data_IF_924098325849
#
_entry.id   IF_924098325849
#
_cell.length_a   1.000
_cell.length_b   1.000
_cell.length_c   1.000
_cell.angle_alpha   90.00
_cell.angle_beta   90.00
_cell.angle_gamma   90.00
#
_symmetry.space_group_name_H-M   'P 1'
#
loop_
_entity.id
_entity.type
_entity.pdbx_description
1 polymer ?
#
# COMPACT_ATOMS: atom_id res chain seq x y z
N UNK A 1 -19.13 -8.47 27.13
CA UNK A 1 -19.10 -8.79 25.60
C UNK A 1 -18.32 -7.74 25.07
N UNK A 2 -17.45 -8.64 24.02
CA UNK A 2 -16.94 -8.29 23.21
C UNK A 2 -17.72 -7.73 22.08
N UNK A 3 -17.03 -6.42 21.77
CA UNK A 3 -17.36 -6.16 20.46
C UNK A 3 -17.66 -7.08 19.16
N UNK A 4 -19.22 -7.24 18.33
CA UNK A 4 -18.46 -8.18 17.29
C UNK A 4 -18.11 -7.35 16.11
N UNK A 5 -17.24 -7.48 16.05
CA UNK A 5 -16.30 -7.27 14.57
C UNK A 5 -16.94 -7.16 13.31
N UNK A 6 -17.55 -6.15 12.81
CA UNK A 6 -18.28 -5.97 12.04
C UNK A 6 -17.15 -6.89 10.59
N UNK A 7 -17.38 -7.95 9.90
CA UNK A 7 -17.01 -8.58 8.67
C UNK A 7 -16.21 -7.35 7.89
N UNK A 8 -15.12 -7.57 7.26
CA UNK A 8 -14.49 -6.23 6.38
C UNK A 8 -15.33 -6.17 4.87
N UNK A 9 -15.64 -5.39 4.84
CA UNK A 9 -17.14 -5.28 3.63
C UNK A 9 -16.18 -4.43 2.69
N UNK A 10 -15.86 -4.52 1.35
CA UNK A 10 -15.73 -3.96 0.09
C UNK A 10 -16.52 -3.39 -1.04
N UNK A 11 -16.81 -2.59 -1.96
CA UNK A 11 -17.44 -2.57 -2.49
C UNK A 11 -17.63 -3.87 -3.84
N UNK A 12 -18.77 -4.31 -3.84
CA UNK A 12 -18.54 -5.79 -5.02
C UNK A 12 -17.69 -5.69 -5.83
N UNK A 13 -17.89 -4.51 -6.68
CA UNK A 13 -17.14 -4.86 -8.22
C UNK A 13 -16.18 -4.20 -8.30
N UNK A 14 -14.87 -3.97 -7.39
CA UNK A 14 -13.74 -3.68 -7.57
C UNK A 14 -12.30 -4.47 -8.21
N UNK A 15 -11.35 -3.76 -8.76
CA UNK A 15 -10.44 -4.51 -9.17
C UNK A 15 -9.19 -4.56 -8.41
N UNK A 16 -9.17 -3.92 -7.60
CA UNK A 16 -8.23 -4.24 -6.08
C UNK A 16 -9.26 -3.82 -4.85
N UNK A 17 -8.54 -3.98 -3.80
CA UNK A 17 -9.22 -4.07 -2.37
C UNK A 17 -8.00 -3.79 -1.63
N UNK A 18 -7.95 -2.77 -0.62
CA UNK A 18 -6.85 -2.06 0.06
C UNK A 18 -7.00 -2.01 1.42
N UNK A 19 -6.95 -2.89 2.37
CA UNK A 19 -6.61 -3.02 4.06
C UNK A 19 -5.79 -2.29 4.80
N UNK A 20 -6.08 -1.51 5.69
CA UNK A 20 -4.97 -1.13 6.37
C UNK A 20 -5.62 -1.14 8.03
N UNK A 21 -4.75 -1.49 8.52
CA UNK A 21 -4.46 -2.39 10.19
C UNK A 21 -4.11 -2.05 10.66
N UNK A 22 -4.28 -1.57 12.62
CA UNK A 22 -3.52 -0.72 13.52
C UNK A 22 -3.79 -2.24 14.34
N UNK A 23 -2.24 -2.79 14.60
CA UNK A 23 -1.92 -3.34 15.62
C UNK A 23 -1.79 -2.98 17.09
N UNK A 24 -2.24 -2.99 17.95
CA UNK A 24 -1.65 -2.21 19.64
C UNK A 24 -1.46 -3.74 20.36
N UNK A 25 -0.60 -3.09 21.54
CA UNK A 25 -0.19 -4.32 22.69
C UNK A 25 0.56 -5.49 22.14
N UNK A 26 1.52 -5.06 21.07
CA UNK A 26 2.31 -6.56 20.47
C UNK A 26 3.15 -6.93 21.54
N UNK A 27 3.79 -7.86 20.90
CA UNK A 27 5.44 -8.25 21.38
C UNK A 27 6.12 -7.44 21.27
N UNK A 28 6.93 -6.26 21.46
CA UNK A 28 8.02 -5.83 21.02
C UNK A 28 9.24 -6.85 20.76
N UNK A 29 9.60 -7.69 21.27
CA UNK A 29 10.62 -8.67 20.91
C UNK A 29 10.42 -9.15 19.44
N UNK A 30 9.34 -9.86 19.35
CA UNK A 30 8.66 -10.37 18.14
C UNK A 30 8.47 -8.93 16.69
N UNK A 31 8.27 -7.51 17.29
CA UNK A 31 8.10 -6.48 16.36
C UNK A 31 9.72 -6.33 16.24
N UNK A 32 11.10 -6.44 16.95
CA UNK A 32 12.59 -6.23 16.59
C UNK A 32 12.66 -7.40 15.88
N UNK A 33 12.15 -8.35 15.81
CA UNK A 33 13.75 -8.94 14.77
C UNK A 33 12.38 -9.53 13.56
N UNK A 34 13.40 -9.30 12.62
CA UNK A 34 13.44 -8.84 11.05
C UNK A 34 12.85 -9.94 10.81
N UNK A 35 13.43 -10.88 11.26
CA UNK A 35 13.82 -12.60 10.14
C UNK A 35 12.01 -13.41 11.00
N UNK A 36 11.87 -13.28 11.97
CA UNK A 36 10.32 -13.62 12.52
C UNK A 36 9.46 -12.80 12.13
N UNK A 37 9.62 -11.29 11.83
CA UNK A 37 8.96 -10.90 11.10
C UNK A 37 8.30 -11.02 9.44
N UNK A 38 9.78 -11.16 8.92
CA UNK A 38 9.54 -11.69 7.58
C UNK A 38 8.74 -13.46 7.60
N UNK A 39 8.58 -14.16 8.53
CA UNK A 39 8.28 -15.23 8.36
C UNK A 39 6.72 -15.50 8.41
N UNK A 40 6.50 -14.42 9.56
CA UNK A 40 4.91 -13.91 10.20
C UNK A 40 4.05 -13.77 9.16
N UNK A 41 4.59 -12.46 8.39
CA UNK A 41 4.47 -11.87 7.31
C UNK A 41 3.85 -12.96 5.93
N UNK A 42 5.00 -13.77 5.64
CA UNK A 42 4.55 -14.85 4.59
C UNK A 42 3.99 -15.61 4.57
N UNK A 43 3.65 -16.20 5.93
CA UNK A 43 2.82 -16.97 6.60
C UNK A 43 1.37 -16.61 6.69
N UNK A 44 1.07 -15.28 6.74
CA UNK A 44 -0.06 -14.96 6.70
C UNK A 44 -0.54 -14.76 5.63
N UNK A 45 0.43 -14.57 4.54
CA UNK A 45 0.24 -14.00 3.16
C UNK A 45 -0.50 -15.38 2.63
N UNK A 46 0.54 -16.57 2.56
CA UNK A 46 -0.03 -17.53 2.35
C UNK A 46 -1.03 -18.66 2.99
N UNK A 47 -1.64 -18.41 4.49
CA UNK A 47 -2.67 -19.09 4.87
C UNK A 47 -3.99 -18.26 4.23
N UNK A 48 -3.92 -16.96 4.00
CA UNK A 48 -4.84 -16.12 3.80
C UNK A 48 -5.43 -16.77 2.01
N UNK A 49 -4.63 -17.46 1.12
CA UNK A 49 -4.85 -18.00 -0.03
C UNK A 49 -3.87 -17.00 -1.30
N UNK A 50 -3.00 -16.14 -0.26
CA UNK A 50 -2.12 -15.51 -1.72
C UNK A 50 -0.46 -16.62 -2.32
N UNK A 51 -0.18 -15.74 -3.00
CA UNK A 51 0.42 -16.44 -4.02
C UNK A 51 1.78 -15.71 -3.56
N UNK A 52 3.02 -16.33 -2.57
CA UNK A 52 3.95 -15.42 -2.60
C UNK A 52 5.21 -15.37 -3.65
N UNK A 53 5.40 -14.28 -3.91
CA UNK A 53 6.61 -14.23 -5.00
C UNK A 53 8.25 -13.53 -4.56
N UNK A 54 8.03 -12.70 -3.47
CA UNK A 54 9.41 -11.74 -2.71
C UNK A 54 8.85 -11.70 -1.50
N UNK A 55 9.91 -11.99 -0.45
CA UNK A 55 9.67 -10.84 0.40
C UNK A 55 10.64 -10.16 0.77
N UNK A 56 10.63 -8.81 1.43
CA UNK A 56 11.80 -7.91 1.83
C UNK A 56 11.91 -7.14 3.35
N UNK A 57 12.63 -7.55 3.95
CA UNK A 57 12.51 -6.52 4.83
C UNK A 57 13.80 -6.36 5.82
N UNK A 58 13.46 -4.57 6.77
CA UNK A 58 14.50 -4.33 6.58
C UNK A 58 14.87 -3.59 8.29
N UNK A 59 15.43 -4.13 9.26
CA UNK A 59 15.42 -3.71 10.13
C UNK A 59 16.21 -2.08 10.27
N UNK A 60 15.88 -1.36 11.33
CA UNK A 60 16.14 0.58 11.83
C UNK A 60 16.70 0.39 12.80
N UNK A 61 17.90 0.97 13.08
CA UNK A 61 18.77 1.47 14.23
C UNK A 61 17.62 2.99 14.83
N UNK A 62 17.78 2.81 15.81
CA UNK A 62 18.14 1.50 17.30
C UNK A 62 17.29 0.80 16.75
N UNK A 63 16.07 0.51 16.56
CA UNK A 63 14.74 -0.08 17.03
C UNK A 63 14.04 -0.22 15.60
N UNK A 64 13.39 -1.29 14.92
CA UNK A 64 12.52 -1.13 14.17
C UNK A 64 12.44 -1.98 12.83
N UNK A 65 11.18 -2.34 12.13
CA UNK A 65 11.08 -3.55 11.08
C UNK A 65 10.22 -2.79 10.09
N UNK A 66 10.65 -2.35 8.98
CA UNK A 66 9.70 -2.40 8.08
C UNK A 66 9.67 -3.17 6.74
N UNK A 67 8.79 -3.74 6.28
CA UNK A 67 8.74 -4.87 5.40
C UNK A 67 7.92 -5.22 4.62
N UNK A 68 7.35 -6.27 3.47
CA UNK A 68 6.78 -6.13 2.38
C UNK A 68 6.98 -7.82 1.64
N UNK A 69 5.91 -8.27 1.62
CA UNK A 69 5.89 -9.29 0.97
C UNK A 69 4.92 -9.34 -0.08
N UNK A 70 5.58 -9.49 -1.34
CA UNK A 70 5.04 -9.38 -2.81
C UNK A 70 4.27 -10.82 -2.95
N UNK A 71 2.99 -10.26 -3.61
CA UNK A 71 2.19 -11.91 -3.74
C UNK A 71 1.71 -11.57 -5.12
N UNK A 72 1.36 -12.44 -5.92
CA UNK A 72 0.92 -12.42 -7.20
C UNK A 72 -0.52 -11.29 -7.47
N UNK A 73 -1.28 -11.43 -6.02
CA UNK A 73 -2.27 -10.59 -6.76
C UNK A 73 -1.89 -9.18 -5.73
N UNK A 74 -0.88 -8.66 -5.17
CA UNK A 74 -0.38 -7.40 -4.97
C UNK A 74 0.59 -7.31 -3.87
N UNK A 75 0.61 -6.67 -2.63
CA UNK A 75 1.60 -6.94 -1.32
C UNK A 75 1.08 -6.88 0.08
N UNK A 76 1.65 -7.20 0.86
CA UNK A 76 1.66 -7.20 2.76
C UNK A 76 2.39 -6.39 2.83
N UNK A 77 2.28 -5.19 3.45
CA UNK A 77 3.39 -4.56 3.46
C UNK A 77 3.40 -4.08 5.80
N UNK A 78 4.45 -3.60 6.35
CA UNK A 78 4.05 -3.50 7.65
C UNK A 78 5.29 -2.54 7.32
N UNK A 79 5.11 -1.47 8.73
CA UNK A 79 5.69 -0.64 9.47
C UNK A 79 5.36 -1.14 10.93
N UNK A 80 6.75 -1.45 11.74
CA UNK A 80 6.22 -1.69 13.47
C UNK A 80 7.70 -1.17 14.45
N UNK A 81 6.86 -0.69 15.19
CA UNK A 81 7.49 0.13 15.68
C UNK A 81 7.53 -0.70 17.37
N UNK A 82 8.64 -1.62 17.69
CA UNK A 82 8.55 -2.08 18.82
C UNK A 82 8.85 -1.37 20.61
N UNK A 83 8.99 0.01 20.34
CA UNK A 83 9.15 0.73 21.51
C UNK A 83 8.00 1.65 22.09
N UNK A 84 6.93 1.29 20.97
CA UNK A 84 5.22 1.45 21.27
C UNK A 84 4.68 0.33 21.28
N UNK A 85 4.71 -1.01 21.27
CA UNK A 85 4.60 -2.43 21.14
C UNK A 85 2.84 -2.10 19.86
N UNK A 86 3.70 -1.79 18.72
CA UNK A 86 2.54 -1.03 17.56
C UNK A 86 3.38 -1.63 16.17
N UNK A 87 2.21 -2.20 15.34
CA UNK A 87 2.82 -2.55 14.02
C UNK A 87 1.25 -2.06 12.81
N UNK A 88 1.52 -0.86 12.24
CA UNK A 88 0.67 -0.65 11.12
C UNK A 88 0.91 -1.50 9.86
N UNK A 89 -0.11 -1.95 9.17
CA UNK A 89 -0.20 -2.80 8.27
C UNK A 89 -1.07 -2.57 7.00
N UNK A 90 -0.93 -2.66 5.78
CA UNK A 90 -1.48 -2.23 4.86
C UNK A 90 -1.52 -3.56 3.93
N UNK A 91 -2.61 -3.94 3.38
CA UNK A 91 -2.82 -5.20 2.56
C UNK A 91 -3.38 -4.77 1.34
N UNK A 92 -2.86 -4.82 0.31
CA UNK A 92 -3.50 -4.38 -1.22
C UNK A 92 -3.18 -5.86 -1.62
N UNK A 93 -4.83 -6.34 -2.51
CA UNK A 93 -5.11 -7.30 -3.40
C UNK A 93 -6.00 -6.88 -4.91
N UNK A 94 -5.37 -7.92 -5.80
CA UNK A 94 -6.14 -7.75 -6.99
C UNK A 94 -6.91 -8.72 -7.03
N UNK A 95 -8.50 -8.82 -6.82
CA UNK A 95 -9.12 -10.21 -7.18
C UNK A 95 -9.78 -10.25 -5.15
N UNK A 96 -10.52 -11.27 -5.61
CA UNK A 96 -11.79 -11.07 -4.69
C UNK A 96 -11.20 -13.51 -3.61
N UNK A 97 -9.84 -13.74 -4.03
CA UNK A 97 -8.77 -14.99 -3.51
C UNK A 97 -8.43 -14.65 -2.27
N UNK A 98 -8.46 -13.23 -1.52
CA UNK A 98 -7.56 -13.28 -0.44
C UNK A 98 -8.57 -13.38 0.94
N UNK A 99 -8.50 -14.39 1.50
CA UNK A 99 -9.11 -14.10 2.80
C UNK A 99 -8.90 -12.81 4.05
N UNK A 100 -9.27 -11.51 3.84
CA UNK A 100 -8.55 -10.61 4.36
C UNK A 100 -8.90 -10.82 6.36
N UNK A 101 -9.74 -11.28 6.89
CA UNK A 101 -10.68 -11.59 7.81
C UNK A 101 -9.25 -13.05 8.35
N UNK A 102 -8.90 -13.91 7.74
CA UNK A 102 -7.75 -15.12 7.55
C UNK A 102 -6.43 -14.08 8.23
N UNK A 103 -5.86 -13.36 6.88
CA UNK A 103 -5.22 -12.52 7.23
C UNK A 103 -4.99 -11.65 8.40
N UNK A 104 -5.81 -10.69 8.46
CA UNK A 104 -5.79 -10.22 9.83
C UNK A 104 -5.63 -10.64 11.29
N UNK A 105 -6.74 -11.45 11.46
CA UNK A 105 -6.31 -12.43 12.67
C UNK A 105 -5.09 -13.07 13.10
N UNK A 106 -4.63 -13.71 11.96
CA UNK A 106 -3.04 -14.40 11.72
C UNK A 106 -1.86 -14.07 12.06
N UNK A 107 -2.43 -12.53 11.70
CA UNK A 107 -0.81 -11.51 12.11
C UNK A 107 -1.62 -10.86 13.00
N UNK A 108 -2.48 -10.85 13.76
CA UNK A 108 -2.77 -10.64 15.09
C UNK A 108 -2.26 -11.50 16.46
N UNK A 109 -2.86 -13.21 16.00
CA UNK A 109 -2.37 -13.69 17.23
C UNK A 109 -0.59 -13.77 17.03
N UNK A 110 -0.09 -14.08 15.64
CA UNK A 110 1.79 -14.23 15.27
C UNK A 110 2.06 -13.05 16.53
N UNK A 111 1.76 -11.75 16.02
CA UNK A 111 2.03 -10.43 16.57
C UNK A 111 1.83 -10.56 17.87
N UNK A 112 1.16 -11.46 18.62
CA UNK A 112 0.71 -11.33 20.00
C UNK A 112 0.01 -9.95 20.23
N UNK A 113 -0.39 -9.51 19.59
CA UNK A 113 -1.17 -8.43 19.48
C UNK A 113 -2.38 -8.49 20.19
N UNK A 114 -2.19 -7.81 21.25
CA UNK A 114 -4.32 -7.51 21.92
C UNK A 114 -5.62 -7.02 21.55
N UNK A 115 -5.48 -6.01 20.62
CA UNK A 115 -5.83 -5.27 19.95
C UNK A 115 -5.40 -4.97 18.73
N UNK A 116 -6.71 -5.19 17.35
CA UNK A 116 -6.54 -4.74 16.33
C UNK A 116 -7.59 -3.24 16.09
N UNK A 117 -7.09 -2.69 15.03
CA UNK A 117 -8.24 -1.78 14.49
C UNK A 117 -8.09 -1.82 13.06
N UNK A 118 -8.97 -2.10 12.28
CA UNK A 118 -9.24 -1.77 10.57
C UNK A 118 -9.78 -0.41 10.43
N UNK A 119 -8.42 0.61 10.10
CA UNK A 119 -8.45 1.69 9.88
C UNK A 119 -9.20 2.45 8.66
N UNK A 120 -8.65 1.55 7.65
CA UNK A 120 -9.82 1.47 6.24
C UNK A 120 -9.69 0.58 5.75
N UNK A 121 -10.92 0.16 4.65
CA UNK A 121 -11.00 -0.43 3.67
C UNK A 121 -11.54 -0.06 2.30
N UNK A 122 -10.03 0.08 1.76
CA UNK A 122 -10.51 1.35 0.55
C UNK A 122 -11.25 -0.03 -0.98
N UNK A 123 -11.76 0.32 -1.86
CA UNK A 123 -12.03 -0.67 -3.23
C UNK A 123 -11.64 0.49 -4.39
N UNK A 124 -10.45 0.27 -5.22
CA UNK A 124 -10.35 0.59 -6.01
C UNK A 124 -10.14 0.19 -7.63
N UNK A 125 -10.38 1.11 -8.70
CA UNK A 125 -10.93 0.62 -9.63
C UNK A 125 -12.66 -0.02 -9.89
N UNK A 126 -13.35 0.90 -9.11
CA UNK A 126 -14.79 0.42 -9.62
C UNK A 126 -15.58 -0.02 -10.69
N UNK A 127 -15.73 -1.20 -11.01
CA UNK A 127 -16.60 -1.32 -11.79
C UNK A 127 -17.95 -1.03 -12.16
N UNK A 128 -18.37 -0.28 -13.30
CA UNK A 128 -19.66 -0.29 -13.24
C UNK A 128 -20.71 -1.02 -13.66
N UNK A 129 -21.72 -0.59 -13.85
CA UNK A 129 -23.36 -1.84 -14.08
C UNK A 129 -22.84 -2.73 -15.95
N UNK A 130 -22.34 -1.71 -16.26
CA UNK A 130 -21.97 -1.40 -18.03
C UNK A 130 -20.85 -2.58 -17.93
N UNK A 131 -20.22 -2.56 -17.33
CA UNK A 131 -18.68 -3.79 -17.14
C UNK A 131 -17.58 -2.82 -17.22
N UNK A 132 -18.17 -1.45 -17.16
CA UNK A 132 -16.63 -0.26 -17.23
C UNK A 132 -15.89 0.50 -16.19
N UNK A 133 -14.35 0.36 -16.35
CA UNK A 133 -14.22 1.29 -15.15
C UNK A 133 -14.80 2.49 -14.95
N UNK A 134 -15.41 2.45 -13.46
CA UNK A 134 -15.77 3.67 -13.02
C UNK A 134 -14.55 4.95 -12.96
N UNK A 135 -14.91 6.36 -13.72
CA UNK A 135 -13.94 7.06 -13.27
C UNK A 135 -15.07 7.83 -12.76
N UNK A 136 -14.49 8.26 -11.57
CA UNK A 136 -14.33 8.60 -10.85
C UNK A 136 -13.85 10.79 -10.93
N UNK A 137 -14.64 11.35 -11.36
CA UNK A 137 -14.21 12.63 -11.59
C UNK A 137 -13.66 12.98 -10.91
N UNK A 138 -11.70 12.96 -11.12
CA UNK A 138 -11.28 14.00 -9.57
C UNK A 138 -12.04 14.87 -9.23
N UNK A 139 -12.83 14.68 -7.83
CA UNK A 139 -13.72 15.98 -7.37
C UNK A 139 -12.31 16.96 -6.80
N UNK A 140 -11.87 17.65 -7.74
CA UNK A 140 -11.20 18.79 -7.95
C UNK A 140 -11.19 19.26 -6.22
N UNK A 141 -11.17 19.10 -5.55
CA UNK A 141 -11.14 19.63 -4.03
C UNK A 141 -10.49 20.95 -3.97
N UNK A 142 -10.37 21.85 -5.42
CA UNK A 142 -10.31 23.11 -5.57
C UNK A 142 -11.02 23.98 -5.35
N UNK A 143 -12.87 23.31 -4.60
CA UNK A 143 -13.76 24.35 -3.89
C UNK A 143 -12.75 25.45 -3.03
N UNK A 144 -12.73 27.05 -3.04
CA UNK A 144 -12.80 27.64 -2.73
C UNK A 144 -12.83 27.78 -1.14
N UNK A 145 -12.35 27.63 -0.11
CA UNK A 145 -12.13 26.92 0.91
C UNK A 145 -11.68 25.72 1.54
N UNK A 146 -11.23 24.42 0.70
CA UNK A 146 -10.60 23.13 1.04
C UNK A 146 -9.73 23.41 1.77
N UNK A 147 -9.66 22.56 3.44
CA UNK A 147 -8.12 22.56 3.82
C UNK A 147 -7.17 22.17 3.05
N UNK A 148 -5.93 22.57 3.22
CA UNK A 148 -4.72 21.49 2.70
C UNK A 148 -4.32 20.47 3.21
N UNK A 149 -3.85 19.77 2.50
CA UNK A 149 -3.44 18.44 3.18
C UNK A 149 -2.84 18.81 4.34
N UNK A 150 -1.58 19.12 4.45
CA UNK A 150 -1.14 19.48 5.29
C UNK A 150 -1.80 20.28 6.63
N UNK A 151 -3.08 20.99 6.87
CA UNK A 151 -4.06 21.38 7.77
C UNK A 151 -4.84 20.27 8.22
N UNK A 152 -5.03 19.19 6.93
CA UNK A 152 -5.96 17.59 7.32
C UNK A 152 -4.94 17.17 8.48
N UNK A 153 -3.65 16.83 8.01
CA UNK A 153 -2.39 15.84 8.68
C UNK A 153 -2.62 16.66 9.82
N UNK A 154 -2.22 17.63 9.95
CA UNK A 154 -2.09 18.70 11.65
C UNK A 154 -3.45 18.39 12.39
N UNK A 155 -4.67 18.50 11.95
CA UNK A 155 -5.65 18.63 12.72
C UNK A 155 -6.36 17.37 13.06
N UNK A 156 -5.47 16.34 12.05
CA UNK A 156 -5.80 14.71 12.55
C UNK A 156 -5.13 14.07 13.75
N UNK A 157 -4.03 14.85 14.16
CA UNK A 157 -3.12 14.64 14.90
C UNK A 157 -2.26 12.76 14.47
N UNK A 158 -2.06 13.35 13.07
CA UNK A 158 -1.67 12.15 12.08
C UNK A 158 -0.01 11.85 12.39
N UNK A 159 0.44 10.97 12.40
CA UNK A 159 1.85 10.38 12.53
C UNK A 159 2.26 9.40 10.95
N UNK A 160 1.31 9.61 10.31
CA UNK A 160 1.78 8.61 9.01
C UNK A 160 0.50 9.08 8.30
N UNK A 161 0.77 9.00 6.51
CA UNK A 161 0.17 9.33 5.54
C UNK A 161 0.16 8.17 4.37
N UNK A 162 -1.08 7.39 3.82
CA UNK A 162 -0.71 6.62 2.62
C UNK A 162 -1.96 7.64 2.07
N UNK A 163 -0.71 7.47 0.67
CA UNK A 163 -1.75 7.79 -1.00
C UNK A 163 -1.88 7.14 -1.81
N UNK A 164 -2.53 6.75 -1.81
CA UNK A 164 -3.10 5.66 -3.21
C UNK A 164 -3.11 6.63 -4.91
N UNK A 165 -2.04 6.11 -5.30
CA UNK A 165 -2.64 7.07 -6.48
C UNK A 165 -2.63 6.22 -8.18
N UNK A 166 -3.32 6.25 -8.77
CA UNK A 166 -3.82 5.31 -9.94
C UNK A 166 -3.83 6.34 -11.35
N UNK A 167 -2.52 5.92 -12.10
CA UNK A 167 -2.24 6.92 -13.15
C UNK A 167 -2.68 6.06 -14.45
N UNK A 168 -3.26 6.55 -15.21
CA UNK A 168 -3.93 6.29 -16.50
C UNK A 168 -3.76 6.27 -17.66
N UNK A 169 -3.61 5.66 -18.60
CA UNK A 169 -3.61 6.13 -20.05
C UNK A 169 -1.82 6.13 -20.05
N UNK A 170 -1.32 5.19 -19.30
CA UNK A 170 0.34 5.48 -19.09
C UNK A 170 0.86 4.80 -20.73
N UNK A 171 1.65 5.29 -21.59
CA UNK A 171 2.21 4.66 -22.46
C UNK A 171 2.97 3.14 -22.09
N UNK A 172 2.76 2.17 -22.98
CA UNK A 172 3.27 0.92 -22.55
C UNK A 172 4.79 0.93 -22.54
N UNK A 173 5.44 1.55 -23.78
CA UNK A 173 6.80 1.77 -23.58
C UNK A 173 7.36 2.26 -22.78
N UNK A 174 7.08 3.16 -22.16
CA UNK A 174 7.80 3.41 -20.36
C UNK A 174 7.08 2.88 -19.44
N UNK A 175 6.45 1.66 -19.94
CA UNK A 175 6.03 0.67 -17.97
C UNK A 175 7.23 -0.58 -18.14
N UNK A 176 8.94 0.28 -18.64
CA UNK A 176 9.77 -1.09 -18.70
C UNK A 176 10.25 -0.97 -17.13
N UNK A 177 10.92 -2.01 -17.06
CA UNK A 177 11.53 -2.51 -15.73
C UNK A 177 12.88 -0.82 -15.20
N UNK A 178 13.19 -0.72 -16.35
CA UNK A 178 14.48 0.44 -16.13
C UNK A 178 13.50 1.38 -16.10
N UNK A 179 12.69 1.89 -16.55
CA UNK A 179 12.22 3.06 -16.09
C UNK A 179 11.28 3.62 -15.06
N UNK A 180 10.62 2.47 -14.31
CA UNK A 180 10.03 2.01 -13.30
C UNK A 180 10.95 2.36 -11.85
N UNK A 181 11.79 1.72 -12.11
CA UNK A 181 13.35 1.49 -11.64
C UNK A 181 13.60 2.90 -11.26
N UNK A 182 13.62 4.22 -12.35
CA UNK A 182 13.90 5.46 -12.24
C UNK A 182 13.07 6.35 -11.82
N UNK A 183 11.51 6.03 -12.05
CA UNK A 183 10.13 6.37 -11.13
C UNK A 183 10.29 6.46 -9.69
N UNK A 184 10.92 5.02 -9.44
CA UNK A 184 10.93 4.71 -7.86
C UNK A 184 12.07 5.78 -7.51
N UNK A 185 13.02 5.91 -7.78
CA UNK A 185 14.63 6.63 -7.70
C UNK A 185 13.81 8.42 -7.30
N UNK A 186 13.30 8.59 -8.25
CA UNK A 186 12.63 9.92 -8.50
C UNK A 186 11.46 9.88 -7.45
N UNK A 187 10.75 9.49 -7.21
CA UNK A 187 9.78 9.71 -6.13
C UNK A 187 10.33 9.72 -4.70
N UNK A 188 11.37 8.67 -4.56
CA UNK A 188 12.23 8.90 -3.24
C UNK A 188 12.51 10.16 -2.78
N UNK A 189 13.33 10.40 -3.96
CA UNK A 189 14.01 11.68 -4.02
C UNK A 189 12.71 13.24 -3.94
N UNK A 190 11.78 12.86 -4.56
CA UNK A 190 10.70 13.97 -4.81
C UNK A 190 10.10 14.13 -2.95
N UNK A 191 9.97 12.41 -2.62
CA UNK A 191 9.39 12.47 -1.43
C UNK A 191 10.46 13.09 -0.28
N UNK A 192 11.65 13.58 -0.47
CA UNK A 192 13.22 13.50 0.41
C UNK A 192 13.12 12.15 1.31
N UNK A 193 12.59 11.22 0.83
CA UNK A 193 13.52 10.24 1.59
C UNK A 193 14.37 9.26 1.02
N UNK A 194 15.19 8.56 1.92
CA UNK A 194 16.41 7.55 1.61
C UNK A 194 15.68 6.23 0.95
N UNK A 195 16.35 5.57 -0.08
CA UNK A 195 16.05 4.04 -0.05
C UNK A 195 16.75 3.59 0.87
N UNK A 196 15.76 2.17 1.67
CA UNK A 196 16.84 1.62 2.18
C UNK A 196 16.65 -0.06 1.65
N UNK A 197 18.17 -0.86 1.06
CA UNK A 197 18.16 -1.72 -0.02
C UNK A 197 17.74 -1.39 -1.61
N UNK A 198 17.70 -2.72 -2.15
CA UNK A 198 17.37 -2.62 -3.47
C UNK A 198 15.85 -2.67 -3.56
N UNK A 199 15.37 -2.08 -4.80
CA UNK A 199 13.85 -1.86 -5.02
C UNK A 199 13.98 -3.69 -5.53
N UNK A 200 12.53 -3.81 -5.74
CA UNK A 200 12.22 -5.00 -6.04
C UNK A 200 11.17 -4.62 -7.29
N UNK A 201 11.46 -5.71 -8.57
CA UNK A 201 10.15 -5.30 -9.88
C UNK A 201 10.17 -6.49 -10.04
N UNK A 202 8.78 -7.30 -10.02
CA UNK A 202 8.64 -8.45 -10.85
C UNK A 202 7.70 -8.67 -11.30
N UNK A 203 8.19 -9.02 -12.30
CA UNK A 203 7.48 -9.42 -13.48
C UNK A 203 6.37 -10.34 -13.27
N UNK A 204 4.62 -10.12 -13.92
CA UNK A 204 3.87 -11.26 -13.61
C UNK A 204 3.04 -11.60 -14.95
N UNK A 205 2.80 -12.74 -15.18
CA UNK A 205 1.71 -13.17 -16.50
C UNK A 205 0.58 -13.83 -15.46
N UNK A 206 -0.91 -13.08 -16.02
CA UNK A 206 -1.71 -13.32 -15.47
C UNK A 206 -2.63 -13.32 -16.56
N UNK A 207 -3.32 -14.94 -16.34
CA UNK A 207 -4.27 -15.94 -17.73
C UNK A 207 -5.51 -14.42 -18.00
N UNK A 208 -6.18 -13.86 -16.88
CA UNK A 208 -7.27 -13.06 -16.76
C UNK A 208 -7.28 -12.11 -16.64
N UNK A 209 -6.26 -10.98 -16.48
CA UNK A 209 -5.75 -10.24 -16.60
C UNK A 209 -4.39 -9.41 -16.56
N UNK A 210 -4.30 -10.15 -17.96
CA UNK A 210 -2.41 -9.79 -18.81
C UNK A 210 -1.27 -9.32 -18.02
N UNK A 211 -0.16 -8.99 -18.67
CA UNK A 211 1.43 -8.72 -18.19
C UNK A 211 1.47 -7.77 -17.50
N UNK A 212 1.98 -7.35 -16.47
CA UNK A 212 2.43 -6.46 -15.43
C UNK A 212 3.76 -6.75 -15.02
N UNK A 213 4.32 -5.58 -13.72
CA UNK A 213 4.74 -5.89 -13.05
C UNK A 213 4.42 -5.38 -11.77
N UNK A 214 5.15 -6.05 -11.19
CA UNK A 214 5.00 -5.16 -9.56
C UNK A 214 6.40 -4.47 -9.17
N UNK A 215 6.12 -3.73 -8.42
CA UNK A 215 7.86 -2.91 -7.71
C UNK A 215 7.25 -2.55 -6.33
N UNK A 216 8.06 -2.65 -5.51
CA UNK A 216 8.22 -2.33 -4.32
C UNK A 216 9.49 -1.62 -3.73
N UNK A 217 9.54 -0.27 -2.97
CA UNK A 217 10.72 0.27 -2.57
C UNK A 217 10.61 0.51 -0.63
N UNK A 218 11.52 -0.18 0.33
CA UNK A 218 11.43 0.12 1.46
C UNK A 218 12.43 1.67 1.20
N UNK A 219 12.00 2.56 2.32
CA UNK A 219 12.48 3.92 2.74
C UNK A 219 12.41 3.82 4.01
N UNK A 220 13.60 5.04 4.39
CA UNK A 220 13.59 5.54 5.95
C UNK A 220 12.75 5.63 6.76
N UNK A 221 11.20 5.84 5.97
CA UNK A 221 10.23 7.00 6.60
C UNK A 221 9.02 6.19 6.09
N UNK A 222 9.26 4.91 5.46
CA UNK A 222 8.09 4.51 4.99
C UNK A 222 8.46 3.08 3.84
N UNK A 223 7.25 3.31 3.02
CA UNK A 223 7.28 2.26 1.63
C UNK A 223 6.56 3.18 0.84
N UNK A 224 7.18 2.45 -0.76
CA UNK A 224 6.42 2.69 -2.14
C UNK A 224 6.20 1.29 -2.38
N UNK A 225 4.90 0.97 -2.41
CA UNK A 225 4.61 -0.33 -3.25
C UNK A 225 3.37 -0.12 -4.50
N UNK A 226 3.64 -1.10 -5.53
CA UNK A 226 3.35 -0.88 -6.64
C UNK A 226 2.60 -1.70 -7.99
N UNK A 227 2.14 -2.12 -8.64
CA UNK A 227 2.23 -2.80 -9.70
C UNK A 227 1.89 -1.76 -10.99
N UNK A 228 2.04 -2.37 -12.30
CA UNK A 228 1.64 -1.41 -13.26
C UNK A 228 0.79 -2.88 -13.87
N UNK A 229 0.06 -2.60 -15.15
CA UNK A 229 -0.87 -3.64 -16.06
C UNK A 229 -0.48 -3.37 -17.22
N UNK A 230 -0.36 -4.12 -18.15
CA UNK A 230 0.41 -3.54 -19.69
C UNK A 230 -0.70 -3.60 -20.60
N UNK A 231 -1.79 -4.18 -20.17
CA UNK A 231 -3.33 -4.21 -20.92
C UNK A 231 -4.22 -3.02 -20.62
N UNK A 232 -3.74 -2.52 -19.65
CA UNK A 232 -4.96 -1.20 -18.97
C UNK A 232 -4.18 -0.18 -19.01
N UNK A 233 -2.86 0.04 -19.69
CA UNK A 233 -1.93 0.95 -19.30
C UNK A 233 -2.29 2.14 -18.09
N UNK A 234 -2.10 0.92 -16.84
CA UNK A 234 -2.10 1.58 -15.56
C UNK A 234 -1.36 1.50 -14.61
N UNK A 235 -0.89 2.41 -13.68
CA UNK A 235 -0.06 2.44 -12.90
C UNK A 235 -0.28 2.70 -11.49
N UNK A 236 -0.38 1.70 -10.37
CA UNK A 236 -0.98 1.67 -9.14
C UNK A 236 -0.35 2.15 -8.14
N UNK A 237 0.25 3.32 -7.69
CA UNK A 237 1.08 2.99 -6.81
C UNK A 237 0.48 3.71 -5.15
N UNK A 238 1.44 3.19 -4.32
CA UNK A 238 0.85 3.04 -2.59
C UNK A 238 2.25 3.68 -2.33
N UNK A 239 2.11 4.47 -1.27
CA UNK A 239 3.39 5.76 -0.95
C UNK A 239 2.34 5.67 0.36
N UNK A 240 3.57 4.93 1.42
CA UNK A 240 2.91 5.31 2.63
C UNK A 240 4.65 5.67 3.52
N UNK A 241 4.57 7.30 4.38
CA UNK A 241 5.20 7.63 4.77
C UNK A 241 5.01 8.23 6.55
N UNK A 242 5.80 7.82 7.72
CA UNK A 242 5.36 8.21 8.92
C UNK A 242 5.84 9.51 9.06
N UNK A 243 5.71 10.43 8.23
CA UNK A 243 5.15 12.16 8.09
C UNK A 243 4.55 12.57 6.54
N UNK A 244 3.92 14.07 7.27
CA UNK A 244 3.49 14.54 5.70
C UNK A 244 4.19 14.41 4.47
N UNK A 245 3.54 14.33 3.68
CA UNK A 245 4.02 14.99 2.18
C UNK A 245 2.98 15.31 1.39
N UNK A 246 3.25 16.08 0.63
CA UNK A 246 1.93 16.61 -0.37
C UNK A 246 1.38 15.81 -1.27
N UNK A 247 0.18 14.40 -1.23
CA UNK A 247 0.32 14.15 -2.05
C UNK A 247 -0.45 14.47 -3.58
N UNK A 248 -0.49 15.90 -3.54
CA UNK A 248 -1.19 16.55 -4.69
C UNK A 248 0.42 16.42 -5.66
N UNK A 249 1.24 17.10 -5.24
CA UNK A 249 2.69 17.47 -5.65
C UNK A 249 3.30 15.94 -6.10
N UNK A 250 2.95 15.09 -5.12
CA UNK A 250 3.44 13.78 -5.91
C UNK A 250 2.96 13.04 -6.85
N UNK A 251 1.06 12.98 -6.79
CA UNK A 251 0.20 12.38 -7.84
C UNK A 251 0.71 13.34 -9.06
N UNK A 252 0.93 14.57 -9.69
CA UNK A 252 1.65 15.35 -10.35
C UNK A 252 2.98 15.40 -11.04
N UNK A 253 4.01 15.01 -10.00
CA UNK A 253 5.38 14.51 -10.33
C UNK A 253 5.20 13.08 -10.83
N UNK A 254 4.54 12.26 -10.50
CA UNK A 254 4.05 10.49 -11.09
C UNK A 254 3.66 10.60 -12.51
N UNK A 255 2.23 11.30 -12.81
CA UNK A 255 1.67 11.31 -13.52
C UNK A 255 2.43 12.32 -15.13
N UNK A 256 3.46 13.03 -14.63
CA UNK A 256 4.42 13.75 -15.95
C UNK A 256 5.02 12.90 -16.17
N UNK A 257 5.55 11.87 -14.88
CA UNK A 257 7.46 10.88 -15.33
C UNK A 257 6.50 9.84 -15.95
N UNK A 258 4.93 9.61 -16.00
CA UNK A 258 4.62 8.14 -16.55
C UNK A 258 4.20 8.69 -18.00
N UNK A 259 3.85 9.91 -18.62
CA UNK A 259 3.38 10.36 -19.55
C UNK A 259 1.93 9.95 -19.43
N UNK A 260 1.25 10.07 -18.29
CA UNK A 260 -0.01 9.54 -17.87
C UNK A 260 -1.05 10.48 -18.67
N UNK A 261 -2.53 10.60 -18.73
CA UNK A 261 -3.06 11.08 -19.04
C UNK A 261 -4.15 12.35 -18.03
N UNK A 262 -4.35 11.16 -16.74
CA UNK A 262 -5.23 11.47 -15.52
C UNK A 262 -4.41 10.49 -14.62
N UNK A 263 -5.12 11.02 -13.23
CA UNK A 263 -4.54 10.24 -12.27
C UNK A 263 -5.98 9.88 -10.79
N UNK A 264 -5.76 8.73 -10.39
CA UNK A 264 -6.75 8.84 -9.31
C UNK A 264 -6.12 8.95 -8.01
N UNK A 265 -6.43 9.85 -6.52
CA UNK A 265 -5.60 10.00 -5.43
C UNK A 265 -6.74 9.53 -4.46
N UNK A 266 -6.22 8.64 -3.71
CA UNK A 266 -7.14 8.31 -2.17
C UNK A 266 -5.72 8.78 -0.92
N UNK A 267 -6.15 8.91 0.14
CA UNK A 267 -5.48 9.72 0.74
C UNK A 267 -6.14 9.00 2.68
N UNK A 268 -5.07 8.19 3.30
CA UNK A 268 -5.73 7.95 4.48
C UNK A 268 -4.69 8.30 5.82
N UNK A 269 -5.49 9.09 6.53
CA UNK A 269 -4.72 9.61 7.74
C UNK A 269 -4.06 8.27 8.76
N UNK A 270 -2.95 7.96 9.43
CA UNK A 270 -2.51 7.24 10.20
C UNK A 270 -2.56 7.92 11.61
N UNK A 271 -3.53 7.76 12.64
CA UNK A 271 -3.71 8.80 13.91
C UNK A 271 -3.38 7.13 14.96
#
# INVERSE_FOLDING_TARGET
MSPQEQPISFQALALGRHLTIEYYDCDARTLADVRQMEDIFVEAAKVSGATVLESSFHAFQPQGVSGIVVICESHFAVHAWPEHDYAAVDIFTCGDQIDFDLAAETLRRKLNSRSMHISHALSRGIIGQNGSLLREEATDDTTEGAMSWQLRYESADAWGMLASIDVYECPPELLTTGNVCTVLKDLAGNLGAVACGANSCVKFHDPERGDGMRFTQILDSGTITGRFSLERQTFYCDIFLCRFFDPREISDSLINSLNGNYYRLQVALRQ
#
